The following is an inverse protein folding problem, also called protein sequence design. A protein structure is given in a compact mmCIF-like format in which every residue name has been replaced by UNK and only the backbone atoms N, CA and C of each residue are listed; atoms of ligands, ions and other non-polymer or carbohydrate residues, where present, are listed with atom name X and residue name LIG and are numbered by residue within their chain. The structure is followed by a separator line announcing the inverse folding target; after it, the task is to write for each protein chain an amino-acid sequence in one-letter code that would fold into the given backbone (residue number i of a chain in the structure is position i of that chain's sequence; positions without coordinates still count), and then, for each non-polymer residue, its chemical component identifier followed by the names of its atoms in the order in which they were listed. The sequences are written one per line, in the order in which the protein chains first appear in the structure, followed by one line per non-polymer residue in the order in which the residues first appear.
data_IF_618255198980
#
_entry.id   IF_618255198980
#
_cell.length_a   1.000
_cell.length_b   1.000
_cell.length_c   1.000
_cell.angle_alpha   90.00
_cell.angle_beta   90.00
_cell.angle_gamma   90.00
#
_symmetry.space_group_name_H-M   'P 1'
#
loop_
_entity.id
_entity.type
_entity.pdbx_description
1 polymer ?
#
# COMPACT_ATOMS: atom_id res chain seq x y z
N UNK A 1 -8.85 -49.67 -14.51
CA UNK A 1 -9.24 -51.48 -14.34
C UNK A 1 -7.80 -51.81 -14.03
N UNK A 2 -7.32 -51.14 -12.81
CA UNK A 2 -6.52 -51.79 -11.71
C UNK A 2 -6.83 -52.20 -10.46
N UNK A 3 -8.06 -52.91 -9.67
CA UNK A 3 -8.48 -53.24 -8.88
C UNK A 3 -8.72 -54.20 -8.59
N UNK A 4 -8.78 -55.13 -9.62
CA UNK A 4 -9.84 -56.32 -9.69
C UNK A 4 -8.51 -57.74 -9.29
N UNK A 5 -7.30 -57.66 -8.84
CA UNK A 5 -6.31 -58.23 -8.60
C UNK A 5 -6.16 -58.81 -7.46
N UNK A 6 -6.09 -57.91 -6.37
CA UNK A 6 -6.02 -58.13 -4.93
C UNK A 6 -7.20 -58.83 -4.48
N UNK A 7 -8.15 -59.37 -4.73
CA UNK A 7 -9.19 -60.09 -3.85
C UNK A 7 -8.72 -61.51 -4.14
N UNK A 8 -8.48 -62.21 -4.90
CA UNK A 8 -7.75 -63.70 -4.93
C UNK A 8 -6.91 -63.81 -3.52
N UNK A 9 -6.12 -63.12 -3.00
CA UNK A 9 -5.47 -63.48 -1.97
C UNK A 9 -6.08 -63.07 -0.50
N UNK A 10 -6.62 -62.47 -0.01
CA UNK A 10 -7.78 -61.88 0.90
C UNK A 10 -8.06 -62.99 2.16
N UNK A 11 -7.27 -63.53 2.52
CA UNK A 11 -7.85 -64.88 3.65
C UNK A 11 -9.26 -64.53 4.36
N UNK A 12 -10.08 -65.90 4.14
CA UNK A 12 -11.64 -65.59 4.63
C UNK A 12 -11.97 -65.15 5.91
N UNK A 13 -10.79 -65.44 7.05
CA UNK A 13 -10.68 -64.62 8.56
C UNK A 13 -10.77 -63.39 7.67
N UNK A 14 -10.02 -62.41 7.62
CA UNK A 14 -10.16 -61.31 7.32
C UNK A 14 -11.59 -60.62 6.12
N UNK A 15 -12.35 -61.17 5.32
CA UNK A 15 -12.77 -61.25 4.94
C UNK A 15 -14.27 -60.96 5.78
N UNK A 16 -14.32 -62.20 6.65
CA UNK A 16 -15.70 -62.24 8.00
C UNK A 16 -15.13 -61.51 8.49
N UNK A 17 -13.99 -60.87 9.14
CA UNK A 17 -14.05 -60.31 10.52
C UNK A 17 -14.01 -58.87 9.95
N UNK A 18 -14.08 -58.61 8.45
CA UNK A 18 -14.15 -57.05 8.22
C UNK A 18 -15.18 -56.23 8.31
N UNK A 19 -16.78 -57.16 9.04
CA UNK A 19 -17.82 -56.20 9.60
C UNK A 19 -17.05 -55.19 10.95
N UNK A 20 -16.57 -56.69 11.81
CA UNK A 20 -16.27 -56.40 13.25
C UNK A 20 -15.14 -54.97 13.28
N UNK A 21 -14.33 -54.88 12.34
CA UNK A 21 -13.58 -54.10 12.23
C UNK A 21 -14.37 -52.83 11.90
N UNK A 22 -14.88 -52.82 11.32
CA UNK A 22 -16.18 -51.51 10.97
C UNK A 22 -16.56 -50.69 11.83
N UNK A 23 -17.43 -51.32 12.49
CA UNK A 23 -18.09 -51.64 13.64
C UNK A 23 -17.46 -51.05 15.18
N UNK A 24 -16.30 -51.99 15.21
CA UNK A 24 -15.45 -51.15 16.28
C UNK A 24 -14.51 -49.94 16.33
N UNK A 25 -14.55 -49.41 14.61
CA UNK A 25 -13.63 -48.33 13.85
C UNK A 25 -15.24 -47.07 14.24
N UNK A 26 -16.16 -47.58 13.81
CA UNK A 26 -17.44 -46.35 14.40
C UNK A 26 -18.08 -46.39 15.36
N UNK A 27 -17.80 -47.18 16.74
CA UNK A 27 -17.65 -47.46 18.06
C UNK A 27 -16.55 -46.17 18.81
N UNK A 28 -15.82 -46.30 18.63
CA UNK A 28 -14.46 -45.54 18.96
C UNK A 28 -14.71 -44.27 18.20
N UNK A 29 -15.24 -43.81 16.86
CA UNK A 29 -15.61 -42.70 16.70
C UNK A 29 -16.63 -42.12 17.13
N UNK A 30 -17.21 -42.96 18.05
CA UNK A 30 -18.71 -41.93 18.43
C UNK A 30 -18.60 -41.92 19.79
N UNK A 31 -17.27 -42.58 20.68
CA UNK A 31 -16.65 -42.35 22.02
C UNK A 31 -15.56 -41.45 21.85
N UNK A 32 -15.09 -41.07 20.81
CA UNK A 32 -14.53 -40.12 20.67
C UNK A 32 -15.27 -38.52 20.10
N UNK A 33 -16.22 -38.69 20.03
CA UNK A 33 -17.24 -37.28 20.06
C UNK A 33 -17.54 -37.20 21.69
N UNK A 34 -17.12 -35.93 21.55
CA UNK A 34 -16.83 -34.72 22.74
C UNK A 34 -18.31 -35.17 23.21
N UNK A 35 -18.78 -35.15 24.68
CA UNK A 35 -20.07 -35.74 25.15
C UNK A 35 -20.75 -33.98 25.65
N UNK A 36 -19.99 -32.93 25.21
CA UNK A 36 -20.54 -32.20 25.70
C UNK A 36 -19.75 -30.52 24.86
N UNK A 37 -20.43 -29.66 23.73
CA UNK A 37 -20.01 -28.89 23.29
C UNK A 37 -19.46 -27.52 23.78
N UNK A 38 -18.16 -27.40 24.72
CA UNK A 38 -17.87 -26.09 25.42
C UNK A 38 -17.40 -25.04 24.14
N UNK A 39 -18.49 -23.64 23.87
CA UNK A 39 -18.06 -22.87 23.11
C UNK A 39 -16.74 -22.01 23.94
N UNK A 40 -15.73 -21.59 23.25
CA UNK A 40 -14.48 -21.08 23.63
C UNK A 40 -14.73 -19.45 23.68
N UNK A 41 -14.81 -18.56 24.53
CA UNK A 41 -15.45 -17.29 24.76
C UNK A 41 -14.56 -16.56 24.31
N UNK A 42 -12.96 -16.87 24.68
CA UNK A 42 -11.80 -15.85 23.67
C UNK A 42 -11.73 -15.82 22.23
N UNK A 43 -12.02 -17.20 21.78
CA UNK A 43 -12.12 -17.64 20.36
C UNK A 43 -13.26 -16.89 19.63
N UNK A 44 -14.72 -16.70 20.49
CA UNK A 44 -16.15 -15.81 20.16
C UNK A 44 -15.52 -14.49 19.93
N UNK A 45 -14.57 -13.95 21.29
CA UNK A 45 -14.57 -12.27 21.08
C UNK A 45 -13.16 -11.83 19.88
N UNK A 46 -12.75 -13.04 19.83
CA UNK A 46 -11.75 -12.70 18.67
C UNK A 46 -12.17 -12.91 17.09
N UNK A 47 -13.69 -14.00 17.13
CA UNK A 47 -14.21 -13.81 16.01
C UNK A 47 -14.97 -12.78 15.39
N UNK A 48 -15.55 -11.91 16.38
CA UNK A 48 -16.39 -10.89 16.75
C UNK A 48 -15.93 -10.01 16.34
N UNK A 49 -14.46 -9.53 17.42
CA UNK A 49 -13.90 -8.00 16.99
C UNK A 49 -12.82 -8.50 15.55
N UNK A 50 -12.22 -9.67 15.35
CA UNK A 50 -11.20 -9.95 14.36
C UNK A 50 -11.58 -9.42 12.67
N UNK A 51 -12.56 -8.74 12.68
CA UNK A 51 -13.40 -8.59 11.60
C UNK A 51 -12.84 -7.24 11.11
N UNK A 52 -12.31 -6.37 12.56
CA UNK A 52 -11.83 -5.03 12.32
C UNK A 52 -10.48 -5.32 12.36
N UNK A 53 -9.63 -5.89 12.97
CA UNK A 53 -8.47 -6.48 12.55
C UNK A 53 -7.68 -6.54 11.28
N UNK A 54 -8.86 -7.92 10.99
CA UNK A 54 -8.29 -8.38 9.86
C UNK A 54 -8.56 -6.98 8.33
N UNK A 55 -9.30 -6.21 9.15
CA UNK A 55 -9.46 -5.18 7.88
C UNK A 55 -8.52 -3.99 8.16
N UNK A 56 -7.80 -3.69 9.45
CA UNK A 56 -6.57 -3.07 9.49
C UNK A 56 -5.88 -4.02 8.76
N UNK A 57 -5.11 -5.03 9.52
CA UNK A 57 -4.12 -6.19 8.62
C UNK A 57 -3.83 -5.55 7.31
N UNK A 58 -5.36 -6.01 6.54
CA UNK A 58 -5.31 -5.84 5.30
C UNK A 58 -4.67 -4.97 4.42
N UNK A 59 -5.19 -3.76 5.02
CA UNK A 59 -5.32 -2.14 4.58
C UNK A 59 -3.46 -2.05 5.20
N UNK A 60 -3.02 -2.33 6.50
CA UNK A 60 -1.70 -2.04 6.39
C UNK A 60 -0.74 -3.16 5.58
N UNK A 61 -1.37 -4.28 5.31
CA UNK A 61 -0.25 -5.22 4.24
C UNK A 61 -0.56 -4.53 2.66
N UNK A 62 -1.45 -4.00 2.42
CA UNK A 62 -1.78 -3.62 1.41
C UNK A 62 -0.85 -1.71 1.06
N UNK A 63 -0.62 -1.15 2.15
CA UNK A 63 0.39 -0.15 2.17
C UNK A 63 1.44 -0.70 2.55
N UNK A 64 2.03 -1.92 3.03
CA UNK A 64 3.48 -1.88 3.05
C UNK A 64 3.74 -2.56 1.81
N UNK A 65 3.10 -3.37 0.88
CA UNK A 65 3.24 -4.17 -0.52
C UNK A 65 3.78 -2.68 -1.22
N UNK A 66 2.87 -2.03 -1.36
CA UNK A 66 3.16 -0.47 -2.16
C UNK A 66 4.18 -0.16 -2.08
N UNK A 67 4.91 0.30 -0.72
CA UNK A 67 5.84 1.30 -0.32
C UNK A 67 6.77 -0.14 -0.98
N UNK A 68 7.41 -1.20 -0.78
CA UNK A 68 8.14 -2.13 -0.95
C UNK A 68 8.44 -2.27 -2.22
N UNK A 69 7.33 -1.99 -3.20
CA UNK A 69 7.25 -1.58 -4.98
C UNK A 69 7.85 -0.28 -5.17
N UNK A 70 7.23 0.55 -3.92
CA UNK A 70 8.17 1.98 -4.58
C UNK A 70 9.64 2.05 -4.50
N UNK A 71 10.12 1.19 -3.30
CA UNK A 71 11.66 1.12 -2.92
C UNK A 71 12.15 0.44 -3.90
N UNK A 72 11.95 -0.64 -4.08
CA UNK A 72 12.71 -1.33 -5.54
C UNK A 72 12.45 -0.58 -6.97
N UNK A 73 11.13 0.23 -7.14
CA UNK A 73 11.61 0.97 -8.18
C UNK A 73 12.33 1.81 -8.42
N UNK A 74 12.39 3.16 -6.82
CA UNK A 74 13.36 3.45 -6.86
C UNK A 74 14.55 3.18 -6.92
N UNK A 75 15.26 2.05 -6.38
CA UNK A 75 16.56 1.45 -6.73
C UNK A 75 16.66 1.06 -8.00
N UNK A 76 15.89 0.57 -8.92
CA UNK A 76 16.24 0.26 -10.29
C UNK A 76 16.10 1.14 -10.78
N UNK A 77 15.61 2.43 -10.93
CA UNK A 77 15.91 3.90 -11.40
C UNK A 77 17.25 4.52 -11.20
N UNK A 78 17.52 4.08 -9.72
CA UNK A 78 19.30 5.14 -9.64
C UNK A 78 20.05 4.01 -9.98
N UNK A 79 19.66 2.58 -11.25
CA UNK A 79 20.58 1.61 -11.77
C UNK A 79 20.69 2.21 -12.58
N UNK A 80 19.57 2.60 -13.60
CA UNK A 80 19.88 2.47 -14.59
C UNK A 80 20.18 4.01 -14.83
N UNK A 81 20.14 4.85 -13.96
CA UNK A 81 20.90 6.23 -14.18
C UNK A 81 21.99 6.11 -14.09
N UNK A 82 22.49 5.70 -13.39
CA UNK A 82 24.03 5.37 -12.98
C UNK A 82 24.30 4.58 -14.59
N UNK A 83 24.27 3.59 -14.89
CA UNK A 83 24.52 2.61 -16.02
C UNK A 83 24.56 3.71 -17.33
N UNK A 84 23.35 4.16 -17.53
CA UNK A 84 23.14 5.70 -18.84
C UNK A 84 24.01 6.61 -18.43
N UNK A 85 24.91 6.96 -17.83
CA UNK A 85 25.51 7.66 -17.18
C UNK A 85 26.86 7.51 -17.84
N UNK A 86 27.24 5.83 -16.85
CA UNK A 86 28.25 4.86 -17.57
C UNK A 86 28.33 5.07 -18.79
N UNK A 87 27.58 4.80 -19.35
CA UNK A 87 26.96 4.53 -20.87
C UNK A 87 27.80 5.64 -21.76
N UNK A 88 27.05 6.65 -21.50
CA UNK A 88 27.50 7.77 -21.90
C UNK A 88 28.89 8.86 -21.85
N UNK A 89 29.42 8.54 -20.57
CA UNK A 89 31.08 8.80 -20.45
C UNK A 89 31.67 7.25 -20.92
N UNK A 90 31.79 6.40 -21.63
CA UNK A 90 32.09 5.50 -22.39
C UNK A 90 32.53 5.74 -23.61
N UNK A 91 30.72 6.32 -24.31
CA UNK A 91 30.67 6.66 -26.09
C UNK A 91 31.43 7.99 -25.84
N UNK A 92 31.47 9.11 -24.73
CA UNK A 92 32.54 9.86 -25.30
C UNK A 92 33.72 10.02 -24.90
N UNK A 93 33.70 9.31 -23.69
CA UNK A 93 35.61 8.59 -24.14
C UNK A 93 35.95 8.25 -25.42
N UNK A 94 35.21 7.20 -25.95
CA UNK A 94 35.34 6.44 -26.90
C UNK A 94 35.45 7.43 -28.16
N UNK A 95 34.94 8.39 -28.33
CA UNK A 95 34.74 9.11 -29.42
C UNK A 95 35.83 10.32 -29.08
N UNK A 96 36.53 10.33 -28.02
CA UNK A 96 37.63 11.44 -27.48
C UNK A 96 38.68 11.06 -28.16
N UNK A 97 38.75 9.68 -27.39
CA UNK A 97 40.10 8.55 -27.69
C UNK A 97 39.77 8.42 -29.72
N UNK A 98 39.34 8.56 -30.44
CA UNK A 98 38.95 8.35 -31.39
C UNK A 98 39.31 9.79 -32.33
N UNK A 99 39.30 11.07 -31.64
CA UNK A 99 39.33 12.14 -32.19
C UNK A 99 40.67 12.54 -32.20
N UNK A 100 41.21 12.77 -30.64
CA UNK A 100 42.61 13.29 -30.24
C UNK A 100 43.54 12.41 -29.50
N UNK A 101 43.56 11.04 -30.21
CA UNK A 101 44.38 10.39 -29.43
C UNK A 101 44.43 9.49 -28.70
N UNK A 102 45.25 8.02 -27.96
CA UNK A 102 45.29 7.77 -26.75
C UNK A 102 45.40 8.54 -25.31
N UNK A 103 44.16 8.46 -24.65
CA UNK A 103 44.57 9.53 -23.08
C UNK A 103 44.92 8.27 -21.96
N UNK A 104 46.51 8.04 -21.82
CA UNK A 104 46.20 7.92 -20.75
C UNK A 104 45.36 7.59 -19.22
N UNK A 105 45.14 6.39 -19.38
CA UNK A 105 44.29 6.10 -18.17
C UNK A 105 45.35 6.67 -16.86
N UNK A 106 44.61 8.06 -16.08
CA UNK A 106 44.75 8.50 -14.90
C UNK A 106 43.94 8.33 -13.90
N UNK A 107 44.93 6.79 -13.62
CA UNK A 107 44.11 5.96 -12.15
C UNK A 107 43.67 7.09 -11.54
N UNK A 108 42.46 7.23 -11.19
CA UNK A 108 41.88 8.41 -10.48
C UNK A 108 41.51 7.64 -9.07
N UNK A 109 43.14 7.86 -7.97
CA UNK A 109 42.86 7.89 -7.15
C UNK A 109 41.93 8.59 -5.95
N UNK A 110 40.99 8.66 -6.19
CA UNK A 110 39.96 9.77 -5.88
C UNK A 110 40.06 8.81 -4.37
N UNK A 111 40.59 9.17 -3.56
CA UNK A 111 40.24 8.82 -1.82
C UNK A 111 39.25 9.65 -1.76
N UNK A 112 37.60 9.00 -1.41
CA UNK A 112 36.48 9.45 -0.80
C UNK A 112 36.95 10.79 0.57
N UNK A 113 37.74 11.83 0.00
CA UNK A 113 37.98 12.72 1.34
C UNK A 113 36.50 13.92 1.79
N UNK A 114 35.23 13.25 2.33
CA UNK A 114 34.39 13.78 2.18
C UNK A 114 34.05 15.28 3.34
N UNK A 115 35.77 15.53 3.61
CA UNK A 115 35.90 16.97 4.46
C UNK A 115 36.52 18.09 4.25
N UNK A 116 36.87 18.06 2.55
CA UNK A 116 37.52 18.80 2.27
C UNK A 116 37.14 19.97 1.55
N UNK A 117 37.08 21.38 2.55
CA UNK A 117 36.75 22.74 2.43
C UNK A 117 38.40 22.56 2.01
N UNK A 118 38.36 23.05 -0.10
CA UNK A 118 39.48 24.09 -0.81
C UNK A 118 38.68 25.49 -0.94
N UNK A 119 39.71 25.90 0.01
CA UNK A 119 39.97 27.71 -0.45
C UNK A 119 40.93 27.71 -1.51
N UNK A 120 40.73 27.93 -2.72
CA UNK A 120 41.15 28.16 -3.85
C UNK A 120 41.22 29.83 -3.92
N UNK A 121 42.54 30.73 -3.73
CA UNK A 121 42.20 32.05 -4.42
C UNK A 121 43.05 32.41 -5.39
N UNK A 122 42.39 33.22 -5.84
CA UNK A 122 42.29 33.71 -7.48
C UNK A 122 42.73 35.26 -7.62
N UNK A 123 44.03 35.76 -7.96
CA UNK A 123 44.48 37.06 -7.71
C UNK A 123 44.98 37.73 -9.07
N UNK A 124 44.45 38.50 -9.75
CA UNK A 124 44.58 39.45 -10.77
C UNK A 124 44.49 40.70 -10.71
N UNK A 125 45.75 40.88 -9.73
CA UNK A 125 46.27 42.58 -9.60
C UNK A 125 45.73 42.31 -7.93
N UNK A 126 45.43 44.29 -7.89
CA UNK A 126 44.81 44.12 -6.50
C UNK A 126 43.94 43.89 -5.97
N UNK A 127 42.77 43.02 -6.74
CA UNK A 127 41.46 42.19 -6.32
C UNK A 127 42.05 40.86 -5.77
N UNK A 128 42.10 40.76 -4.22
CA UNK A 128 42.15 39.40 -4.33
C UNK A 128 40.28 38.46 -3.97
N UNK A 129 39.91 37.66 -4.95
CA UNK A 129 38.87 36.76 -4.80
C UNK A 129 38.92 35.56 -3.89
N UNK A 130 38.50 35.07 -3.44
CA UNK A 130 38.39 33.80 -2.40
C UNK A 130 37.37 33.16 -2.77
N UNK A 131 37.24 32.11 -3.45
CA UNK A 131 35.54 31.38 -3.78
C UNK A 131 35.94 30.09 -3.42
N UNK A 132 35.16 29.75 -2.27
CA UNK A 132 34.69 28.59 -1.22
C UNK A 132 34.12 27.47 -1.79
N UNK A 133 34.18 26.69 -2.19
CA UNK A 133 34.13 25.75 -2.90
C UNK A 133 33.31 24.32 -2.34
N UNK A 134 32.21 24.57 -1.97
CA UNK A 134 31.45 23.34 -0.63
C UNK A 134 30.77 22.58 -1.72
N UNK A 135 31.71 21.50 -1.83
CA UNK A 135 30.78 20.01 -1.90
C UNK A 135 29.54 19.87 -1.13
N UNK A 136 27.91 20.58 -1.49
CA UNK A 136 27.00 20.07 -0.85
C UNK A 136 26.66 19.05 -1.48
N UNK A 137 26.67 17.26 -0.73
CA UNK A 137 26.39 16.22 -1.23
C UNK A 137 24.11 16.69 -1.25
N UNK A 138 24.14 16.91 -2.66
CA UNK A 138 22.54 17.44 -3.18
C UNK A 138 21.76 15.66 -3.15
N UNK A 139 22.67 14.99 -2.74
CA UNK A 139 21.83 13.49 -2.34
C UNK A 139 21.88 13.27 -1.10
N UNK A 140 22.17 14.22 0.01
CA UNK A 140 21.53 14.43 1.63
C UNK A 140 20.26 15.14 1.71
N UNK A 141 20.16 15.95 0.61
CA UNK A 141 18.56 16.93 1.27
C UNK A 141 17.22 15.71 0.51
N UNK A 142 17.36 14.90 0.34
CA UNK A 142 16.41 13.55 0.30
C UNK A 142 16.54 12.99 1.17
N UNK A 143 17.46 12.76 2.37
CA UNK A 143 17.21 12.15 3.32
C UNK A 143 15.97 12.07 4.36
N UNK A 144 14.95 11.68 3.76
CA UNK A 144 13.73 11.26 4.25
C UNK A 144 13.96 9.72 5.39
N UNK A 145 15.15 10.03 5.86
CA UNK A 145 15.44 9.01 6.88
C UNK A 145 14.04 8.41 7.87
N UNK A 146 13.61 7.21 7.88
CA UNK A 146 12.36 7.07 8.18
C UNK A 146 12.78 7.70 9.81
N UNK A 147 13.58 7.33 10.52
CA UNK A 147 13.90 8.28 12.20
C UNK A 147 13.38 9.98 11.97
N UNK A 148 13.97 10.89 10.96
CA UNK A 148 12.99 11.93 10.68
C UNK A 148 11.75 12.48 10.35
N UNK A 149 11.55 11.38 9.81
CA UNK A 149 9.96 11.62 9.55
C UNK A 149 8.92 11.07 10.57
N UNK A 150 9.49 9.96 11.60
CA UNK A 150 8.83 9.27 12.81
C UNK A 150 9.33 10.39 13.66
N UNK A 151 10.34 11.70 14.20
CA UNK A 151 10.34 12.81 14.99
C UNK A 151 9.43 13.56 14.61
N UNK A 152 8.90 13.69 13.31
CA UNK A 152 7.98 15.03 13.29
C UNK A 152 6.94 14.02 13.23
N UNK A 153 6.79 13.52 12.54
CA UNK A 153 5.18 12.61 13.31
C UNK A 153 4.68 12.60 14.86
N UNK A 154 6.30 12.38 15.54
CA UNK A 154 5.85 12.20 16.55
C UNK A 154 5.36 13.81 17.79
N UNK A 155 6.18 14.79 16.98
CA UNK A 155 6.43 16.22 17.58
C UNK A 155 5.12 16.79 17.04
N UNK A 156 4.04 16.36 15.37
CA UNK A 156 2.79 16.96 15.28
C UNK A 156 1.67 15.98 15.97
N UNK A 157 1.50 14.75 16.71
CA UNK A 157 0.95 14.03 17.75
C UNK A 157 0.86 14.66 18.97
N UNK A 158 2.22 15.46 19.59
CA UNK A 158 2.57 15.48 21.21
C UNK A 158 1.38 17.32 20.73
N UNK A 159 1.75 17.91 19.43
CA UNK A 159 1.21 19.17 19.07
C UNK A 159 -0.09 19.29 18.86
N UNK A 160 -0.65 18.32 18.50
CA UNK A 160 -2.31 18.20 18.24
C UNK A 160 -2.80 17.47 19.99
N UNK A 161 -2.29 16.42 20.86
CA UNK A 161 -3.26 15.96 21.89
C UNK A 161 -2.95 17.54 22.62
N UNK A 162 -1.75 18.26 22.79
CA UNK A 162 -1.66 19.57 23.98
C UNK A 162 -2.68 20.15 23.52
N UNK A 163 -3.07 20.65 22.24
CA UNK A 163 -4.29 21.47 21.32
C UNK A 163 -5.46 20.89 21.80
N UNK A 164 -5.92 19.59 21.75
CA UNK A 164 -7.07 18.96 22.06
C UNK A 164 -7.17 18.86 24.10
N UNK A 165 -5.81 18.63 24.96
CA UNK A 165 -6.02 19.09 26.14
C UNK A 165 -6.48 20.67 26.17
N UNK A 166 -5.99 21.48 25.82
CA UNK A 166 -6.10 23.41 26.06
C UNK A 166 -7.61 23.10 25.39
N UNK A 167 -7.88 22.99 24.35
CA UNK A 167 -9.15 22.78 23.95
C UNK A 167 -10.49 22.60 24.82
N UNK A 168 -10.28 21.10 25.51
CA UNK A 168 -10.77 20.46 26.98
C UNK A 168 -11.14 21.30 28.08
N UNK A 169 -9.86 21.99 27.98
CA UNK A 169 -10.00 23.08 29.59
C UNK A 169 -10.63 24.68 29.33
N UNK A 170 -10.24 25.09 27.96
CA UNK A 170 -11.58 25.78 27.34
C UNK A 170 -13.02 25.70 27.54
N UNK A 171 -13.14 24.19 27.21
CA UNK A 171 -14.40 24.44 27.15
C UNK A 171 -15.56 24.04 28.37
N UNK A 172 -14.75 23.32 29.59
CA UNK A 172 -15.41 23.44 30.88
C UNK A 172 -15.59 25.03 31.26
N UNK A 173 -15.38 26.35 31.17
CA UNK A 173 -15.40 27.62 31.92
C UNK A 173 -16.52 28.13 30.93
N UNK A 174 -17.26 27.64 29.70
CA UNK A 174 -18.15 28.55 29.22
C UNK A 174 -19.72 27.89 28.41
N UNK A 175 -20.02 26.73 29.99
CA UNK A 175 -21.69 26.83 29.37
C UNK A 175 -22.20 27.42 30.05
N UNK A 176 -22.62 28.28 28.82
CA UNK A 176 -24.82 28.82 28.66
C UNK A 176 -24.56 29.33 27.61
N UNK A 177 -24.45 29.03 26.14
CA UNK A 177 -25.18 29.45 24.77
C UNK A 177 -25.98 28.73 24.61
N UNK A 178 -27.42 29.40 24.54
CA UNK A 178 -28.86 29.12 23.98
C UNK A 178 -28.48 28.52 22.40
N UNK A 179 -29.40 26.81 22.91
CA UNK A 179 -28.81 25.59 21.75
C UNK A 179 -30.41 25.49 21.12
N UNK A 180 -30.64 26.82 20.06
CA UNK A 180 -31.89 27.31 19.19
C UNK A 180 -31.55 26.82 17.77
N UNK A 181 -30.47 27.12 17.42
CA UNK A 181 -29.58 27.42 15.90
C UNK A 181 -29.34 26.32 15.47
N UNK A 182 -28.40 24.79 15.62
CA UNK A 182 -27.69 24.12 15.48
C UNK A 182 -27.98 23.24 14.59
N UNK A 183 -28.58 23.52 13.68
CA UNK A 183 -28.91 22.73 12.15
C UNK A 183 -28.17 21.69 12.23
N UNK A 184 -28.73 20.19 12.59
CA UNK A 184 -28.46 18.84 12.79
C UNK A 184 -28.21 18.43 11.47
N UNK A 185 -26.87 17.32 11.42
CA UNK A 185 -26.12 17.21 9.76
C UNK A 185 -27.46 16.30 8.95
N UNK A 186 -27.93 16.53 7.72
CA UNK A 186 -29.01 15.48 7.69
C UNK A 186 -28.69 13.74 7.41
N UNK A 187 -29.47 13.39 7.87
CA UNK A 187 -28.86 11.69 7.91
C UNK A 187 -28.59 11.04 6.88
N UNK A 188 -27.69 10.11 6.67
CA UNK A 188 -26.41 10.18 5.53
C UNK A 188 -28.22 9.03 4.74
N UNK A 189 -28.02 9.59 3.30
CA UNK A 189 -29.22 8.80 2.58
C UNK A 189 -28.87 7.60 2.46
N UNK A 190 -29.99 6.53 2.73
CA UNK A 190 -30.12 5.32 2.36
C UNK A 190 -29.95 4.72 1.44
N UNK A 191 -28.03 4.43 0.70
CA UNK A 191 -28.37 3.63 -0.51
C UNK A 191 -28.87 2.49 0.00
N UNK A 192 -30.08 3.07 -1.38
CA UNK A 192 -30.85 1.95 -1.96
C UNK A 192 -30.33 1.46 -3.20
N UNK A 193 -30.34 0.03 -3.58
CA UNK A 193 -29.75 -0.77 -4.82
C UNK A 193 -30.39 0.23 -5.97
N UNK A 194 -30.41 0.38 -6.94
CA UNK A 194 -30.85 0.82 -7.94
C UNK A 194 -31.65 -0.32 -8.16
N UNK A 195 -32.98 0.16 -8.58
CA UNK A 195 -33.75 -0.79 -9.10
C UNK A 195 -33.81 -1.59 -10.48
N UNK A 196 -34.37 -2.92 -10.50
CA UNK A 196 -33.67 -3.59 -11.67
C UNK A 196 -34.28 -2.46 -13.06
N UNK A 197 -34.68 -1.74 -13.06
CA UNK A 197 -35.11 -0.80 -14.42
C UNK A 197 -34.37 0.71 -14.02
N UNK A 198 -33.34 0.98 -13.10
CA UNK A 198 -32.53 1.67 -12.88
C UNK A 198 -31.12 1.09 -13.50
N UNK A 199 -30.73 -0.28 -13.00
CA UNK A 199 -29.63 -0.87 -13.48
C UNK A 199 -29.43 -1.31 -14.71
N UNK A 200 -30.74 -1.65 -15.20
CA UNK A 200 -30.66 -1.67 -16.58
C UNK A 200 -30.35 -0.55 -17.49
N UNK A 201 -30.65 0.48 -17.40
CA UNK A 201 -30.67 1.94 -17.95
C UNK A 201 -29.23 2.43 -17.92
N UNK A 202 -28.68 1.98 -16.50
CA UNK A 202 -27.36 2.49 -16.65
C UNK A 202 -26.62 1.60 -17.26
N UNK A 203 -26.02 0.05 -17.09
CA UNK A 203 -25.90 -0.85 -18.26
C UNK A 203 -25.91 -0.85 -19.78
N UNK A 204 -27.56 0.27 -20.38
CA UNK A 204 -27.45 0.64 -21.45
C UNK A 204 -26.77 1.75 -21.69
N UNK A 205 -26.81 2.52 -20.89
CA UNK A 205 -26.00 3.95 -21.11
C UNK A 205 -24.39 3.39 -21.17
N UNK A 206 -23.63 2.79 -20.34
CA UNK A 206 -22.77 2.64 -20.61
C UNK A 206 -22.27 1.54 -21.61
N UNK A 207 -23.19 0.64 -22.02
CA UNK A 207 -22.29 0.12 -23.50
C UNK A 207 -22.39 0.86 -24.87
N UNK A 208 -23.56 2.27 -24.60
CA UNK A 208 -23.62 3.52 -25.48
C UNK A 208 -21.90 3.94 -25.59
N UNK A 209 -21.72 4.65 -24.59
CA UNK A 209 -20.41 4.89 -24.31
C UNK A 209 -19.51 4.21 -24.68
N UNK A 210 -19.57 3.14 -24.82
CA UNK A 210 -18.86 2.16 -25.41
C UNK A 210 -18.76 1.67 -26.57
N UNK A 211 -19.81 2.22 -27.09
CA UNK A 211 -19.79 2.59 -28.61
C UNK A 211 -19.79 3.36 -29.48
N UNK A 212 -19.27 4.63 -28.82
CA UNK A 212 -19.22 6.22 -28.94
C UNK A 212 -20.58 6.78 -29.69
N UNK A 213 -21.65 5.97 -29.07
CA UNK A 213 -23.20 6.85 -29.01
C UNK A 213 -23.58 7.27 -28.13
N UNK A 214 -23.84 8.85 -28.05
CA UNK A 214 -24.29 9.01 -26.84
C UNK A 214 -25.86 9.69 -27.00
N UNK A 215 -26.48 8.64 -25.91
CA UNK A 215 -28.24 8.64 -25.66
C UNK A 215 -28.35 10.26 -25.43
N UNK A 216 -28.43 11.16 -26.56
CA UNK A 216 -29.30 12.38 -26.86
C UNK A 216 -30.74 12.16 -25.89
N UNK A 217 -31.04 12.92 -24.59
CA UNK A 217 -32.29 13.24 -24.12
C UNK A 217 -32.96 13.89 -24.89
N UNK A 218 -34.00 13.00 -25.85
CA UNK A 218 -34.88 13.85 -26.21
C UNK A 218 -36.59 14.18 -25.11
N UNK A 219 -36.43 15.46 -24.63
CA UNK A 219 -37.03 16.13 -23.58
C UNK A 219 -38.50 15.86 -24.21
N UNK A 220 -39.32 15.61 -23.77
CA UNK A 220 -40.58 15.19 -24.64
C UNK A 220 -40.95 16.89 -24.27
N UNK A 221 -42.03 17.47 -24.78
CA UNK A 221 -42.50 18.38 -24.41
C UNK A 221 -43.70 18.33 -23.45
N UNK A 222 -43.20 18.78 -21.86
CA UNK A 222 -44.73 18.55 -21.42
C UNK A 222 -46.45 18.73 -22.12
N UNK A 223 -46.90 17.75 -22.29
CA UNK A 223 -48.49 17.80 -22.45
C UNK A 223 -49.04 17.89 -21.24
N UNK A 224 -49.09 19.55 -20.60
CA UNK A 224 -49.86 20.01 -19.87
C UNK A 224 -51.26 20.21 -20.63
N UNK A 225 -52.49 19.47 -20.34
CA UNK A 225 -53.65 20.42 -20.75
C UNK A 225 -54.52 19.08 -21.52
N UNK A 226 -55.16 18.90 -21.18
CA UNK A 226 -56.57 18.36 -20.94
C UNK A 226 -57.22 18.09 -19.92
N UNK A 227 -57.94 18.97 -19.58
CA UNK A 227 -59.41 19.06 -18.76
C UNK A 227 -60.27 18.30 -19.39
#
# INVERSE_FOLDING_TARGET
MKNMKNMKNVKNSTLLSAGKKIYEKKKSKKQDQLLEVKFDEDAREKFLTGFTKRKQERRTHAIKKVKEQERLDRIEERKMRKDHILEQIREKQATFVAQFGEVEDIEDGVEDNENAVEEMKFGTGDDSTTVTVMTQNLDDEDDDSPAKLLRELKAKVKSNMEKEKAKAEEAEEEEEIDTSDIRLPSKPKKFRYESKGERKKTQLKEKMKKKGLSLKQHSRPDKKGRR
#
